data_IF_346804304898
#
_entry.id   IF_346804304898
#
_cell.length_a   1.000
_cell.length_b   1.000
_cell.length_c   1.000
_cell.angle_alpha   90.00
_cell.angle_beta   90.00
_cell.angle_gamma   90.00
#
_symmetry.space_group_name_H-M   'P 1'
#
loop_
_entity.id
_entity.type
_entity.pdbx_description
1 polymer ?
#
# COMPACT_ATOMS: atom_id res chain seq x y z
N UNK A 1 -0.36 1.98 -17.97
CA UNK A 1 0.79 1.37 -17.28
C UNK A 1 1.45 2.67 -17.26
N UNK A 2 3.10 2.20 -16.50
CA UNK A 2 3.57 3.91 -16.01
C UNK A 2 4.35 4.45 -17.39
N UNK A 3 4.50 5.70 -17.85
CA UNK A 3 5.28 6.15 -18.59
C UNK A 3 6.69 6.00 -18.96
N UNK A 4 7.05 6.13 -17.38
CA UNK A 4 8.12 5.06 -17.24
C UNK A 4 8.03 3.23 -16.62
N UNK A 5 8.98 2.79 -17.29
CA UNK A 5 9.29 1.44 -17.08
C UNK A 5 9.53 1.43 -15.46
N UNK A 6 8.28 0.66 -14.87
CA UNK A 6 8.82 0.05 -13.36
C UNK A 6 8.60 -1.27 -13.15
N UNK A 7 9.76 -1.71 -12.50
CA UNK A 7 10.09 -3.36 -12.47
C UNK A 7 8.89 -3.40 -11.24
N UNK A 8 8.68 -4.89 -11.30
CA UNK A 8 7.56 -5.28 -10.37
C UNK A 8 8.25 -4.91 -8.83
N UNK A 9 7.63 -4.75 -7.68
CA UNK A 9 7.85 -4.86 -6.08
C UNK A 9 8.60 -5.83 -5.94
N UNK A 10 8.49 -7.13 -6.16
CA UNK A 10 9.35 -8.35 -6.08
C UNK A 10 11.01 -7.78 -6.44
N UNK A 11 11.19 -7.31 -7.25
CA UNK A 11 12.80 -7.04 -8.00
C UNK A 11 13.01 -5.94 -7.59
N UNK A 12 12.65 -4.69 -7.35
CA UNK A 12 12.78 -3.77 -6.62
C UNK A 12 13.38 -4.06 -5.36
N UNK A 13 12.75 -5.11 -4.49
CA UNK A 13 13.64 -5.12 -3.03
C UNK A 13 14.52 -6.19 -3.37
N UNK A 14 14.48 -7.36 -4.46
CA UNK A 14 15.82 -8.03 -4.51
C UNK A 14 16.90 -7.18 -5.09
N UNK A 15 16.30 -6.54 -6.06
CA UNK A 15 17.44 -5.16 -6.38
C UNK A 15 17.92 -4.33 -5.02
N UNK A 16 17.47 -3.84 -4.04
CA UNK A 16 17.72 -3.08 -3.06
C UNK A 16 18.56 -3.76 -2.29
N UNK A 17 18.07 -5.20 -2.16
CA UNK A 17 18.90 -6.10 -1.40
C UNK A 17 20.30 -6.66 -1.87
N UNK A 18 19.98 -6.58 -2.82
CA UNK A 18 21.70 -6.54 -3.74
C UNK A 18 23.01 -5.47 -3.64
N UNK A 19 22.14 -4.31 -3.55
CA UNK A 19 23.04 -3.00 -3.54
C UNK A 19 23.48 -2.73 -2.37
N UNK A 20 22.59 -2.65 -1.14
CA UNK A 20 22.66 -2.68 0.43
C UNK A 20 23.15 -3.50 1.28
N UNK A 21 22.88 -4.62 0.80
CA UNK A 21 22.83 -6.09 1.94
C UNK A 21 21.28 -5.92 3.03
N UNK A 22 20.34 -4.59 2.80
CA UNK A 22 19.07 -4.53 3.78
C UNK A 22 18.08 -4.89 3.24
N UNK A 23 17.62 -5.89 4.30
CA UNK A 23 15.84 -6.23 3.72
C UNK A 23 15.09 -5.36 4.06
N UNK A 24 14.21 -5.50 3.04
CA UNK A 24 12.61 -4.85 3.63
C UNK A 24 11.77 -5.73 3.20
N UNK A 25 10.48 -6.09 4.56
CA UNK A 25 9.80 -6.98 4.65
C UNK A 25 8.64 -6.39 3.55
N UNK A 26 8.16 -7.72 2.89
CA UNK A 26 6.77 -7.09 1.93
C UNK A 26 5.58 -8.06 2.35
N UNK A 27 4.55 -7.32 2.68
CA UNK A 27 3.42 -7.83 2.71
C UNK A 27 2.30 -7.33 1.70
N UNK A 28 1.46 -8.46 1.07
CA UNK A 28 0.79 -7.85 0.09
C UNK A 28 -0.75 -8.01 0.26
N UNK A 29 -1.71 -7.08 0.68
CA UNK A 29 -2.74 -7.43 0.96
C UNK A 29 -3.49 -6.14 1.26
N UNK A 30 -4.91 -6.13 1.82
CA UNK A 30 -5.86 -4.68 1.55
C UNK A 30 -5.94 -4.06 2.98
N UNK A 31 -5.41 -2.93 3.65
CA UNK A 31 -5.78 -2.45 4.61
C UNK A 31 -7.13 -2.11 5.27
N UNK A 32 -8.01 -2.61 4.80
CA UNK A 32 -9.17 -2.59 4.58
C UNK A 32 -9.64 -4.25 5.55
N UNK A 33 -8.61 -4.93 4.95
CA UNK A 33 -8.60 -6.48 5.77
C UNK A 33 -8.03 -6.73 6.80
N UNK A 34 -8.83 -5.85 7.96
CA UNK A 34 -8.60 -5.99 9.19
C UNK A 34 -7.36 -7.74 9.61
N UNK A 35 -7.71 -8.84 9.11
CA UNK A 35 -7.11 -9.69 9.41
C UNK A 35 -5.75 -9.67 8.71
N UNK A 36 -5.75 -9.63 7.16
CA UNK A 36 -4.25 -9.13 6.99
C UNK A 36 -4.03 -8.24 7.47
N UNK A 37 -4.00 -6.86 7.89
CA UNK A 37 -3.24 -6.08 8.66
C UNK A 37 -2.64 -6.63 9.80
N UNK A 38 -3.55 -7.03 10.89
CA UNK A 38 -3.28 -7.49 11.96
C UNK A 38 -2.08 -8.46 12.44
N UNK A 39 -2.30 -9.44 11.11
CA UNK A 39 -1.18 -10.26 11.03
C UNK A 39 0.63 -9.87 10.34
N UNK A 40 0.06 -8.67 10.04
CA UNK A 40 1.20 -7.95 9.05
C UNK A 40 1.94 -7.47 10.35
N UNK A 41 0.76 -6.68 10.91
CA UNK A 41 1.48 -5.52 12.02
C UNK A 41 2.08 -6.45 13.50
N UNK A 42 1.64 -7.85 13.61
CA UNK A 42 1.92 -8.59 14.85
C UNK A 42 3.24 -9.24 14.36
N UNK A 43 3.62 -9.72 12.75
CA UNK A 43 4.64 -10.22 12.57
C UNK A 43 6.04 -9.10 12.48
N UNK A 44 5.56 -8.01 11.58
CA UNK A 44 6.90 -7.31 11.67
C UNK A 44 6.95 -6.02 13.18
N UNK A 45 6.15 -5.99 13.81
CA UNK A 45 5.75 -5.42 15.22
C UNK A 45 6.41 -3.94 14.55
N UNK A 46 5.67 -2.74 13.98
CA UNK A 46 6.85 -1.53 14.18
C UNK A 46 6.71 -1.18 15.49
N UNK A 47 7.75 0.30 15.35
CA UNK A 47 7.67 1.62 16.69
C UNK A 47 7.39 2.73 15.79
N UNK A 48 7.09 2.80 14.14
CA UNK A 48 5.98 3.55 13.71
C UNK A 48 5.76 3.18 12.46
N UNK A 49 4.53 3.91 12.12
CA UNK A 49 3.84 3.19 10.70
C UNK A 49 3.95 4.77 10.00
N UNK A 50 4.13 4.97 8.80
CA UNK A 50 3.83 5.61 7.52
C UNK A 50 2.25 5.32 6.71
N UNK A 51 1.58 6.45 6.81
CA UNK A 51 0.39 5.38 5.76
C UNK A 51 0.03 6.37 4.53
N UNK A 52 0.28 5.94 3.18
CA UNK A 52 0.67 6.18 2.10
C UNK A 52 -0.56 5.44 1.11
N UNK A 53 -1.18 4.41 1.99
CA UNK A 53 -1.98 3.37 1.22
C UNK A 53 -3.45 4.09 0.96
N UNK A 54 -3.58 5.10 0.52
CA UNK A 54 -4.84 5.60 0.25
C UNK A 54 -5.02 6.14 -1.58
N UNK A 55 -6.50 5.83 -1.63
CA UNK A 55 -6.55 6.76 -3.16
C UNK A 55 -5.86 7.80 -3.12
N UNK A 56 -5.23 8.71 -3.72
CA UNK A 56 -4.56 9.70 -3.68
C UNK A 56 -5.28 11.05 -4.79
N UNK A 57 -6.06 10.24 -6.15
CA UNK A 57 -6.34 10.87 -7.14
C UNK A 57 -7.33 11.50 -6.91
N UNK A 58 -7.11 12.76 -6.84
CA UNK A 58 -8.39 14.02 -6.47
C UNK A 58 -9.52 14.15 -7.93
N UNK A 59 -9.02 13.81 -9.37
CA UNK A 59 -9.85 13.52 -10.51
C UNK A 59 -10.86 12.00 -9.84
N UNK A 60 -9.97 11.02 -9.75
CA UNK A 60 -10.75 9.65 -9.58
C UNK A 60 -11.84 9.57 -8.85
N UNK A 61 -12.16 9.95 -7.97
CA UNK A 61 -13.27 9.61 -7.50
C UNK A 61 -14.85 11.05 -7.96
N UNK A 62 -14.01 11.85 -8.74
CA UNK A 62 -15.05 12.71 -9.39
C UNK A 62 -15.40 12.01 -10.85
N UNK A 63 -15.32 10.89 -11.46
CA UNK A 63 -15.48 10.17 -12.11
C UNK A 63 -16.96 9.50 -12.30
N UNK A 64 -17.02 9.08 -11.59
CA UNK A 64 -19.11 8.66 -11.07
C UNK A 64 -19.03 7.83 -9.42
N UNK A 65 -20.46 7.95 -9.21
CA UNK A 65 -20.84 7.64 -7.58
C UNK A 65 -19.37 6.54 -7.00
N UNK A 66 -19.62 5.33 -8.00
CA UNK A 66 -18.80 4.34 -7.04
C UNK A 66 -17.76 4.45 -6.58
N UNK A 67 -16.92 5.53 -7.85
CA UNK A 67 -15.18 5.68 -7.26
C UNK A 67 -15.29 7.05 -6.26
N UNK A 68 -16.47 7.70 -6.24
CA UNK A 68 -16.92 8.69 -5.18
C UNK A 68 -16.53 7.89 -3.44
N UNK A 69 -17.67 6.97 -3.64
CA UNK A 69 -17.75 5.76 -2.54
C UNK A 69 -16.62 5.30 -1.94
N UNK A 70 -15.74 4.62 -3.38
CA UNK A 70 -14.53 3.77 -3.06
C UNK A 70 -13.90 4.76 -2.30
N UNK A 71 -13.32 5.90 -2.97
CA UNK A 71 -12.31 6.60 -2.18
C UNK A 71 -12.67 6.99 -0.38
N UNK A 72 -13.91 7.41 -0.85
CA UNK A 72 -13.76 7.40 1.31
C UNK A 72 -14.30 6.38 1.83
N UNK A 73 -14.53 5.29 1.37
CA UNK A 73 -15.04 4.27 1.85
C UNK A 73 -13.26 3.48 2.29
N UNK A 74 -12.59 3.55 1.01
CA UNK A 74 -11.01 2.68 1.24
C UNK A 74 -10.09 3.72 2.41
N UNK A 75 -10.28 5.19 2.14
CA UNK A 75 -9.01 5.94 2.62
C UNK A 75 -9.67 6.02 4.66
N UNK A 76 -10.74 5.69 4.60
CA UNK A 76 -11.40 6.22 6.25
C UNK A 76 -11.11 4.86 6.79
N UNK A 77 -12.18 3.88 5.81
CA UNK A 77 -12.17 2.67 6.63
C UNK A 77 -10.52 1.88 6.95
N UNK A 78 -9.50 1.95 5.99
CA UNK A 78 -8.56 1.53 6.18
C UNK A 78 -7.56 2.69 7.23
N UNK A 79 -7.78 3.72 7.50
CA UNK A 79 -7.07 4.63 8.39
C UNK A 79 -7.46 4.03 9.89
N UNK A 80 -8.77 3.66 9.91
CA UNK A 80 -9.87 3.60 11.14
C UNK A 80 -9.09 2.23 11.79
#
# INVERSE_FOLDING_TARGET
ESLTPISSIHDRIRRWRSLTQKDINLYIGDVCDFEFLSEAFTSFKPDAVVHFGEQRSAPYPMIDRTRALYTQQNNVLGTL
#
